data_IF_815159079723
#
_entry.id   IF_815159079723
#
_cell.length_a   1.000
_cell.length_b   1.000
_cell.length_c   1.000
_cell.angle_alpha   90.00
_cell.angle_beta   90.00
_cell.angle_gamma   90.00
#
_symmetry.space_group_name_H-M   'P 1'
#
loop_
_entity.id
_entity.type
_entity.pdbx_description
1 polymer ?
#
# COMPACT_ATOMS: atom_id res chain seq x y z
N UNK A 1 -2.67 17.40 22.77
CA UNK A 1 -1.79 16.83 23.24
C UNK A 1 -1.63 15.70 21.33
N UNK A 2 -2.65 15.15 21.11
CA UNK A 2 -2.63 14.10 20.32
C UNK A 2 -2.46 14.79 18.81
N UNK A 3 -3.05 16.52 18.59
CA UNK A 3 -2.42 17.20 17.05
C UNK A 3 -1.00 17.21 16.33
N UNK A 4 -0.45 17.04 18.38
CA UNK A 4 1.40 17.78 18.12
C UNK A 4 1.78 16.16 17.48
N UNK A 5 1.35 14.87 18.69
CA UNK A 5 2.13 13.37 18.34
C UNK A 5 1.96 13.15 16.74
N UNK A 6 0.27 13.40 15.91
CA UNK A 6 0.26 13.21 14.90
C UNK A 6 1.26 14.00 13.83
N UNK A 7 1.34 15.46 13.97
CA UNK A 7 2.04 16.29 13.35
C UNK A 7 3.94 15.50 13.41
N UNK A 8 4.15 15.06 14.64
CA UNK A 8 5.77 14.39 14.82
C UNK A 8 5.80 13.47 14.16
N UNK A 9 5.06 12.16 14.21
CA UNK A 9 4.64 10.76 13.41
C UNK A 9 4.49 10.97 11.97
N UNK A 10 3.51 11.91 11.60
CA UNK A 10 3.72 12.64 9.96
C UNK A 10 4.82 13.04 9.64
N UNK A 11 5.47 13.77 10.05
CA UNK A 11 7.20 14.56 10.28
C UNK A 11 8.19 13.21 10.08
N UNK A 12 8.18 12.16 10.77
CA UNK A 12 9.20 11.13 10.59
C UNK A 12 8.71 10.06 9.90
N UNK A 13 7.75 9.73 9.13
CA UNK A 13 7.45 9.44 7.79
C UNK A 13 8.01 10.12 7.14
N UNK A 14 7.90 11.22 6.83
CA UNK A 14 7.86 11.60 5.57
C UNK A 14 9.37 11.45 5.62
N UNK A 15 10.27 12.06 6.24
CA UNK A 15 11.71 12.01 6.42
C UNK A 15 12.17 10.62 6.11
N UNK A 16 11.04 9.49 6.75
CA UNK A 16 11.92 8.12 6.32
C UNK A 16 11.69 8.04 5.18
N UNK A 17 10.40 8.16 4.99
CA UNK A 17 10.06 8.12 3.40
C UNK A 17 10.51 7.92 2.07
N UNK A 18 11.33 9.60 2.29
CA UNK A 18 12.31 9.75 1.39
C UNK A 18 13.34 8.67 1.35
N UNK A 19 14.16 8.02 2.36
CA UNK A 19 14.84 7.18 2.26
C UNK A 19 14.86 5.67 2.06
N UNK A 20 13.43 5.22 2.40
CA UNK A 20 12.58 4.41 1.84
C UNK A 20 12.66 4.26 0.16
N UNK A 21 12.24 5.31 -0.61
CA UNK A 21 12.10 5.32 -2.17
C UNK A 21 13.29 5.39 -2.64
N UNK A 22 13.88 6.33 -2.16
CA UNK A 22 15.77 6.50 -2.53
C UNK A 22 16.42 5.12 -2.74
N UNK A 23 16.39 4.22 -1.87
CA UNK A 23 17.04 3.32 -1.50
C UNK A 23 16.18 1.75 -2.46
N UNK A 24 14.89 1.86 -2.20
CA UNK A 24 14.11 1.06 -3.11
C UNK A 24 14.70 1.46 -4.65
N UNK A 25 14.61 2.57 -5.37
CA UNK A 25 14.94 2.89 -6.53
C UNK A 25 16.86 2.18 -6.61
N UNK A 26 17.61 2.43 -5.59
CA UNK A 26 18.80 1.66 -5.71
C UNK A 26 18.98 0.40 -6.07
N UNK A 27 18.19 -0.35 -5.09
CA UNK A 27 17.85 -1.73 -5.21
C UNK A 27 17.32 -2.38 -6.44
N UNK A 28 16.48 -1.43 -6.95
CA UNK A 28 15.88 -1.73 -8.17
C UNK A 28 16.91 -1.71 -9.30
N UNK A 29 17.51 -0.62 -9.77
CA UNK A 29 18.69 -0.49 -10.79
C UNK A 29 19.80 -1.07 -10.25
N UNK A 30 20.13 -2.02 -8.61
CA UNK A 30 21.58 -2.96 -8.67
C UNK A 30 21.16 -4.29 -8.63
N UNK A 31 19.36 -4.51 -9.04
CA UNK A 31 19.04 -6.02 -8.72
C UNK A 31 18.60 -6.17 -10.36
N UNK A 32 18.68 -5.28 -11.24
CA UNK A 32 18.04 -5.57 -12.23
C UNK A 32 16.09 -5.94 -12.02
N UNK A 33 15.76 -6.12 -11.33
CA UNK A 33 14.52 -6.38 -11.01
C UNK A 33 13.83 -5.69 -11.61
N UNK A 34 13.79 -4.13 -11.58
CA UNK A 34 12.94 -3.13 -12.34
C UNK A 34 12.15 -2.52 -11.65
N UNK A 35 11.93 -1.06 -11.66
CA UNK A 35 11.01 -0.35 -11.02
C UNK A 35 9.75 -0.61 -10.55
N UNK A 36 9.23 -0.51 -11.52
CA UNK A 36 8.12 -1.30 -11.19
C UNK A 36 7.80 -2.74 -10.27
N UNK A 37 8.42 -3.64 -10.41
CA UNK A 37 8.40 -4.69 -9.74
C UNK A 37 9.28 -4.26 -8.11
N UNK A 38 9.83 -3.60 -7.70
CA UNK A 38 10.40 -3.46 -6.75
C UNK A 38 9.21 -2.53 -6.21
N UNK A 39 8.46 -1.39 -6.65
CA UNK A 39 7.46 -0.48 -6.22
C UNK A 39 6.17 -1.39 -5.42
N UNK A 40 6.10 -2.41 -6.24
CA UNK A 40 5.33 -3.53 -6.08
C UNK A 40 5.65 -4.45 -5.00
N UNK A 41 6.64 -4.28 -4.81
CA UNK A 41 7.15 -5.51 -3.62
C UNK A 41 7.74 -5.00 -2.67
N UNK A 42 8.59 -3.72 -2.56
CA UNK A 42 8.82 -3.48 -1.84
C UNK A 42 8.81 -2.38 -1.18
N UNK A 43 8.30 -1.86 -2.14
CA UNK A 43 7.60 -0.12 -1.46
C UNK A 43 6.55 -0.17 -1.04
N UNK A 44 5.37 -0.73 -1.52
CA UNK A 44 4.22 -1.02 -1.29
C UNK A 44 4.03 -1.65 -0.31
N UNK A 45 4.46 -3.04 0.07
CA UNK A 45 4.45 -3.92 0.82
C UNK A 45 4.81 -2.98 2.49
N UNK A 46 5.84 -2.22 2.43
CA UNK A 46 6.64 -1.50 3.50
C UNK A 46 5.54 -0.22 3.53
N UNK A 47 4.88 0.32 2.94
CA UNK A 47 3.69 1.60 3.51
C UNK A 47 2.87 0.84 3.45
N UNK A 48 1.94 -0.16 3.32
CA UNK A 48 1.11 -0.81 3.78
C UNK A 48 0.67 -2.13 4.90
N UNK A 49 2.20 -2.12 5.33
CA UNK A 49 2.12 -2.76 6.61
C UNK A 49 1.33 -2.40 7.87
N UNK A 50 1.26 -0.88 8.01
CA UNK A 50 0.57 -0.24 8.91
C UNK A 50 -1.01 -0.88 8.67
N UNK A 51 -1.56 -0.75 7.47
CA UNK A 51 -2.90 -1.32 7.20
C UNK A 51 -3.45 -2.59 7.64
N UNK A 52 -2.11 -3.44 7.19
CA UNK A 52 -2.02 -5.16 8.03
C UNK A 52 -2.47 -4.76 9.47
N UNK A 53 -1.48 -4.02 10.16
CA UNK A 53 -1.33 -3.76 11.65
C UNK A 53 -2.95 -3.58 12.12
N UNK A 54 -3.74 -2.80 11.26
CA UNK A 54 -5.02 -1.89 11.90
C UNK A 54 -5.98 -3.30 11.75
N UNK A 55 -6.09 -3.52 10.17
CA UNK A 55 -6.75 -4.67 10.10
C UNK A 55 -6.95 -5.20 10.94
N UNK A 56 -5.49 -6.61 10.98
CA UNK A 56 -5.43 -7.45 12.06
C UNK A 56 -6.00 -6.98 13.48
N UNK A 57 -6.04 -5.45 14.46
CA UNK A 57 -6.26 -5.03 15.08
C UNK A 57 -7.90 -5.12 15.42
N UNK A 58 -8.34 -4.61 13.98
CA UNK A 58 -9.89 -4.55 14.44
C UNK A 58 -10.46 -5.84 14.43
N UNK A 59 -10.20 -6.68 13.55
CA UNK A 59 -11.10 -7.86 13.88
C UNK A 59 -10.48 -8.72 14.91
N UNK A 60 -9.33 -8.53 16.00
CA UNK A 60 -9.01 -9.42 16.67
C UNK A 60 -9.52 -8.29 18.00
N UNK A 61 -9.44 -7.32 17.91
CA UNK A 61 -10.08 -6.55 19.52
C UNK A 61 -11.01 -6.16 19.38
N UNK A 62 -11.41 -5.45 18.20
CA UNK A 62 -12.76 -5.17 18.01
C UNK A 62 -13.99 -6.74 18.30
N UNK A 63 -13.40 -7.47 16.99
CA UNK A 63 -14.22 -8.86 16.82
C UNK A 63 -15.69 -8.33 16.40
N UNK A 64 -16.39 -9.60 15.90
CA UNK A 64 -17.48 -9.83 15.48
C UNK A 64 -17.70 -8.46 13.91
N UNK A 65 -18.73 -8.55 13.50
CA UNK A 65 -19.02 -7.70 11.99
C UNK A 65 -18.47 -6.46 12.19
N UNK A 66 -18.66 -5.68 13.59
CA UNK A 66 -18.29 -4.24 13.59
C UNK A 66 -16.17 -4.24 13.05
N UNK A 67 -15.81 -5.10 13.54
CA UNK A 67 -14.59 -5.31 13.02
C UNK A 67 -14.13 -5.65 12.06
N UNK A 68 -14.53 -6.78 11.39
CA UNK A 68 -14.55 -6.77 10.18
C UNK A 68 -14.81 -5.78 8.94
N UNK A 69 -16.21 -4.97 9.51
CA UNK A 69 -16.26 -4.13 8.22
C UNK A 69 -15.65 -2.96 9.16
N UNK A 70 -14.60 -2.42 9.88
CA UNK A 70 -13.73 -1.66 9.94
C UNK A 70 -12.60 -2.12 9.50
N UNK A 71 -12.44 -3.21 9.12
CA UNK A 71 -11.01 -3.62 8.87
C UNK A 71 -10.74 -3.50 6.93
N UNK A 72 -12.05 -4.05 6.44
CA UNK A 72 -12.64 -4.25 4.93
C UNK A 72 -12.80 -2.19 5.01
N UNK A 73 -12.90 -1.22 6.10
CA UNK A 73 -13.40 -0.34 5.62
C UNK A 73 -11.66 0.80 5.18
N UNK A 74 -11.05 0.07 6.43
CA UNK A 74 -9.58 0.43 6.01
C UNK A 74 -8.71 -0.04 4.78
N UNK A 75 -9.39 -1.20 3.87
CA UNK A 75 -8.63 -1.64 3.55
C UNK A 75 -8.90 -0.93 1.84
N UNK A 76 -10.46 -1.14 1.76
CA UNK A 76 -10.67 -0.02 0.66
C UNK A 76 -10.51 1.40 0.54
N UNK A 77 -10.64 1.93 1.74
CA UNK A 77 -10.23 3.08 2.29
C UNK A 77 -9.18 3.96 1.43
N UNK A 78 -8.13 2.89 1.90
CA UNK A 78 -6.89 3.62 1.97
C UNK A 78 -6.86 3.00 -0.03
N UNK A 79 -7.01 1.89 -0.66
CA UNK A 79 -7.24 1.35 -2.11
C UNK A 79 -8.39 3.06 -2.83
N UNK A 80 -8.70 3.69 -2.51
CA UNK A 80 -9.38 5.24 -2.87
C UNK A 80 -8.44 6.49 -2.15
N UNK A 81 -7.71 6.52 -1.85
CA UNK A 81 -6.80 7.26 -1.00
C UNK A 81 -5.80 7.34 -2.41
N UNK A 82 -5.40 5.86 -2.28
CA UNK A 82 -4.30 5.63 -3.26
C UNK A 82 -4.28 6.02 -4.84
N UNK A 83 -5.59 5.72 -5.49
CA UNK A 83 -5.90 6.73 -6.61
C UNK A 83 -6.02 8.19 -6.24
N UNK A 84 -6.75 8.67 -5.23
CA UNK A 84 -6.45 10.24 -5.14
C UNK A 84 -5.02 10.60 -5.05
N UNK A 85 -4.11 10.00 -4.40
CA UNK A 85 -2.70 10.47 -4.44
C UNK A 85 -1.85 10.35 -5.84
N UNK A 86 -2.15 9.46 -6.95
CA UNK A 86 -2.42 9.46 -8.28
C UNK A 86 -2.65 10.64 -8.96
N UNK A 87 -3.67 11.30 -8.39
CA UNK A 87 -3.90 12.55 -8.60
C UNK A 87 -3.59 13.71 -8.84
N UNK A 88 -2.79 13.45 -7.10
CA UNK A 88 -1.99 14.72 -6.45
C UNK A 88 -1.02 14.85 -6.97
N UNK A 89 -0.22 13.50 -7.37
CA UNK A 89 1.47 13.67 -8.06
C UNK A 89 1.34 13.82 -9.83
N UNK A 90 0.52 13.81 -10.24
CA UNK A 90 -0.28 14.34 -11.80
C UNK A 90 -0.21 15.25 -11.20
N UNK A 91 -0.53 16.29 -10.59
CA UNK A 91 -0.51 17.88 -10.36
C UNK A 91 0.73 18.38 -9.97
N UNK A 92 1.27 17.30 -9.16
CA UNK A 92 2.74 17.91 -8.38
C UNK A 92 3.89 17.49 -9.78
N UNK A 93 3.75 17.06 -10.75
CA UNK A 93 4.95 16.31 -12.11
C UNK A 93 4.06 17.52 -13.10
N UNK A 94 5.90 18.51 -13.44
CA UNK A 94 5.19 19.85 -13.94
C UNK A 94 5.90 19.20 -15.31
N UNK A 95 5.81 17.72 -15.86
CA UNK A 95 7.01 17.38 -16.93
C UNK A 95 5.62 16.83 -18.33
N UNK A 96 4.35 17.56 -18.26
CA UNK A 96 3.48 16.40 -18.72
C UNK A 96 2.43 15.74 -17.75
N UNK A 97 1.51 14.87 -18.25
CA UNK A 97 1.14 13.43 -17.34
C UNK A 97 1.52 12.67 -17.13
N UNK A 98 1.77 12.38 -15.77
CA UNK A 98 2.33 11.02 -15.18
C UNK A 98 2.37 9.76 -15.67
N UNK A 99 1.10 10.05 -16.77
CA UNK A 99 0.56 8.36 -16.66
C UNK A 99 0.58 8.54 -18.07
N UNK A 100 1.20 8.98 -19.05
CA UNK A 100 1.82 9.26 -20.92
C UNK A 100 3.19 8.97 -20.35
N UNK A 101 4.02 9.06 -19.34
CA UNK A 101 5.32 8.29 -18.87
C UNK A 101 5.67 7.01 -18.44
N UNK A 102 4.16 6.26 -18.57
CA UNK A 102 3.91 5.24 -17.60
C UNK A 102 4.44 3.69 -18.76
N UNK A 103 5.03 2.79 -18.11
CA UNK A 103 5.18 1.73 -19.69
C UNK A 103 4.19 0.41 -18.99
N UNK A 104 3.98 -0.74 -20.17
CA UNK A 104 3.31 -1.50 -20.11
C UNK A 104 2.94 -2.20 -18.45
N UNK A 105 4.41 -2.50 -17.98
CA UNK A 105 4.22 -3.20 -16.30
C UNK A 105 3.28 -2.33 -15.29
N UNK A 106 3.25 -1.02 -15.43
CA UNK A 106 2.50 -0.37 -14.54
C UNK A 106 1.28 -0.69 -15.20
N UNK A 107 0.90 0.05 -16.34
CA UNK A 107 -0.69 -0.82 -16.95
C UNK A 107 -0.71 -1.84 -16.13
N UNK A 108 -0.32 -2.94 -16.30
CA UNK A 108 -0.79 -4.27 -15.91
C UNK A 108 -0.73 -4.38 -14.26
N UNK A 109 0.08 -3.87 -13.41
CA UNK A 109 -0.30 -3.51 -12.15
C UNK A 109 -1.45 -2.91 -12.04
N UNK A 110 -1.86 -1.73 -12.30
CA UNK A 110 -3.48 -1.39 -12.65
C UNK A 110 -4.20 -2.27 -12.46
N UNK A 111 -4.11 -2.45 -13.68
CA UNK A 111 -5.63 -3.53 -14.19
C UNK A 111 -5.22 -4.63 -13.21
N UNK A 112 -4.52 -5.52 -12.90
CA UNK A 112 -4.72 -6.32 -11.83
C UNK A 112 -5.44 -6.06 -10.87
N UNK A 113 -5.03 -5.05 -10.63
CA UNK A 113 -5.24 -4.36 -8.94
C UNK A 113 -6.87 -3.83 -8.84
N UNK A 114 -7.26 -3.30 -9.79
CA UNK A 114 -8.58 -2.90 -10.63
C UNK A 114 -9.45 -4.88 -10.29
N UNK A 115 -8.65 -5.74 -10.88
CA UNK A 115 -9.55 -7.09 -11.22
C UNK A 115 -9.44 -7.62 -9.39
N UNK A 116 -8.72 -7.26 -8.17
CA UNK A 116 -8.92 -7.87 -7.56
C UNK A 116 -9.66 -7.49 -6.53
N UNK A 117 -9.56 -5.68 -6.75
CA UNK A 117 -10.70 -4.92 -6.04
C UNK A 117 -12.38 -5.78 -6.37
N UNK A 118 -12.39 -5.65 -7.83
CA UNK A 118 -13.71 -6.09 -8.16
C UNK A 118 -13.80 -7.70 -7.30
N UNK A 119 -12.87 -8.63 -7.78
CA UNK A 119 -13.73 -9.77 -7.01
C UNK A 119 -13.46 -9.70 -5.40
N UNK A 120 -13.25 -9.08 -4.90
CA UNK A 120 -13.19 -8.78 -3.07
C UNK A 120 -14.59 -7.81 -3.11
N UNK A 121 -14.89 -7.16 -3.55
CA UNK A 121 -16.36 -6.49 -3.87
C UNK A 121 -17.52 -7.18 -4.12
N UNK A 122 -17.30 -7.90 -5.21
CA UNK A 122 -18.28 -8.92 -5.63
C UNK A 122 -18.31 -10.17 -4.51
N UNK A 123 -17.86 -10.65 -4.01
CA UNK A 123 -17.27 -11.58 -2.95
C UNK A 123 -18.36 -11.21 -1.47
N UNK A 124 -18.24 -9.94 -1.41
CA UNK A 124 -19.46 -9.16 -0.58
C UNK A 124 -20.64 -8.87 -0.80
N UNK A 125 -20.67 -8.48 -2.08
CA UNK A 125 -22.40 -8.87 -2.29
C UNK A 125 -22.85 -9.77 -2.57
N UNK A 126 -22.06 -10.76 -3.03
CA UNK A 126 -22.67 -12.44 -2.90
C UNK A 126 -22.57 -13.73 -1.79
N UNK A 127 -21.99 -12.83 -0.39
CA UNK A 127 -21.48 -13.44 0.50
C UNK A 127 -23.36 -14.34 1.01
N UNK A 128 -24.07 -13.16 1.05
CA UNK A 128 -25.77 -14.15 1.66
C UNK A 128 -26.50 -14.65 0.73
N UNK A 129 -25.68 -15.08 -0.55
CA UNK A 129 -25.98 -16.40 -1.53
C UNK A 129 -25.74 -17.13 -1.36
N UNK A 130 -23.55 -16.81 -0.70
CA UNK A 130 -23.02 -18.54 -1.16
C UNK A 130 -22.92 -18.98 0.26
N UNK A 131 -23.28 -20.16 0.77
CA UNK A 131 -22.60 -21.23 1.67
C UNK A 131 -21.73 -21.61 1.21
N UNK A 132 -20.71 -20.67 0.71
CA UNK A 132 -19.14 -21.29 0.34
C UNK A 132 -18.51 -21.40 1.52
N UNK A 133 -18.32 -22.53 2.51
CA UNK A 133 -17.46 -22.91 3.49
C UNK A 133 -17.52 -22.33 5.16
N UNK A 134 -19.19 -22.06 5.48
CA UNK A 134 -19.68 -21.71 6.49
C UNK A 134 -19.26 -22.57 7.37
N UNK A 135 -17.94 -23.38 7.64
CA UNK A 135 -17.54 -24.06 8.15
C UNK A 135 -15.83 -24.29 8.57
N UNK A 136 -15.26 -23.34 7.41
CA UNK A 136 -13.95 -23.33 7.23
C UNK A 136 -13.49 -21.96 7.89
N UNK A 137 -12.24 -22.09 8.91
CA UNK A 137 -11.79 -20.78 9.03
C UNK A 137 -11.18 -19.55 8.58
N UNK A 138 -11.19 -19.68 7.46
CA UNK A 138 -10.70 -19.28 6.76
C UNK A 138 -11.71 -19.16 5.08
N UNK A 139 -11.93 -17.84 4.61
CA UNK A 139 -12.67 -18.44 3.50
C UNK A 139 -12.38 -18.55 2.48
N UNK A 140 -12.76 -19.49 1.27
CA UNK A 140 -12.29 -19.18 -0.05
C UNK A 140 -12.08 -18.35 -0.75
N UNK A 141 -12.55 -17.74 -0.56
CA UNK A 141 -12.52 -16.40 -1.25
C UNK A 141 -11.58 -15.74 -1.25
N UNK A 142 -10.81 -15.49 0.17
CA UNK A 142 -9.60 -14.91 0.74
C UNK A 142 -8.68 -15.35 0.49
N UNK A 143 -8.48 -17.02 0.37
CA UNK A 143 -7.62 -17.85 -0.62
C UNK A 143 -7.51 -17.44 -2.00
N UNK A 144 -8.59 -17.54 -3.06
CA UNK A 144 -8.23 -16.84 -3.78
C UNK A 144 -7.58 -15.57 -4.17
N UNK A 145 -8.10 -14.43 -3.50
CA UNK A 145 -7.01 -12.97 -3.53
C UNK A 145 -5.72 -13.08 -3.37
N UNK A 146 -5.43 -14.04 -2.34
CA UNK A 146 -3.80 -14.56 -2.34
C UNK A 146 -3.36 -15.22 -3.13
N UNK A 147 -4.23 -15.84 -3.89
CA UNK A 147 -3.60 -16.68 -4.66
C UNK A 147 -3.48 -15.54 -6.19
N UNK A 148 -4.63 -14.90 -6.50
CA UNK A 148 -4.63 -13.50 -7.65
C UNK A 148 -3.52 -12.82 -7.34
N UNK A 149 -3.15 -12.58 -5.85
CA UNK A 149 -1.88 -11.54 -5.54
C UNK A 149 -0.74 -11.98 -6.06
N UNK A 150 -0.20 -13.49 -5.73
CA UNK A 150 0.93 -13.78 -6.07
C UNK A 150 0.70 -14.46 -7.07
N UNK A 151 -0.06 -14.24 -8.42
CA UNK A 151 -0.30 -14.66 -9.86
C UNK A 151 0.04 -13.26 -10.34
N UNK A 152 -0.32 -12.23 -9.67
CA UNK A 152 0.01 -10.66 -10.20
C UNK A 152 1.49 -10.14 -10.10
N UNK A 153 1.98 -10.47 -8.59
CA UNK A 153 3.41 -10.60 -8.56
C UNK A 153 4.32 -11.19 -9.77
N UNK A 154 3.84 -12.26 -10.35
CA UNK A 154 4.53 -13.59 -11.02
C UNK A 154 4.52 -12.48 -12.80
N UNK A 155 3.08 -12.12 -12.59
CA UNK A 155 3.40 -11.41 -14.33
C UNK A 155 3.78 -10.23 -14.31
N UNK A 156 3.75 -9.45 -12.98
CA UNK A 156 4.17 -8.21 -13.04
C UNK A 156 5.80 -8.46 -13.28
N UNK A 157 6.42 -9.03 -12.74
CA UNK A 157 7.78 -10.09 -12.74
C UNK A 157 8.14 -10.04 -14.30
N UNK A 158 7.25 -10.81 -14.87
CA UNK A 158 7.59 -11.56 -15.97
C UNK A 158 7.11 -9.89 -17.18
N UNK A 159 6.72 -9.51 -16.95
CA UNK A 159 6.21 -8.23 -17.94
C UNK A 159 7.51 -7.34 -17.90
N UNK A 160 8.34 -7.15 -16.73
CA UNK A 160 9.09 -6.48 -16.32
C UNK A 160 10.57 -6.50 -17.06
N UNK A 161 10.85 -7.96 -17.05
CA UNK A 161 11.57 -8.96 -17.56
C UNK A 161 11.54 -8.76 -19.21
N UNK A 162 10.18 -8.69 -19.72
CA UNK A 162 9.90 -8.81 -21.40
C UNK A 162 10.85 -7.24 -21.52
N UNK A 163 10.42 -6.37 -20.80
CA UNK A 163 10.64 -5.03 -21.26
C UNK A 163 11.83 -4.65 -21.58
N UNK A 164 12.53 -4.49 -22.32
CA UNK A 164 13.91 -4.30 -22.94
C UNK A 164 14.38 -3.44 -22.32
N UNK A 165 15.02 -2.70 -20.88
CA UNK A 165 15.33 -1.07 -20.80
C UNK A 165 15.36 -0.02 -21.47
N UNK A 166 14.30 0.86 -20.11
CA UNK A 166 14.19 1.85 -20.11
C UNK A 166 15.46 2.17 -19.55
N UNK A 167 16.87 3.24 -20.30
CA UNK A 167 17.78 3.71 -19.29
C UNK A 167 17.38 4.00 -17.73
N UNK A 168 17.48 3.63 -17.09
CA UNK A 168 17.58 4.26 -15.37
C UNK A 168 17.85 6.14 -15.63
N UNK A 169 17.14 6.46 -15.00
CA UNK A 169 16.62 7.75 -15.02
C UNK A 169 18.05 8.40 -13.63
N UNK A 170 18.26 7.30 -12.85
CA UNK A 170 19.76 7.90 -12.63
C UNK A 170 20.56 6.15 -12.51
N UNK A 171 21.71 6.49 -12.43
CA UNK A 171 22.99 5.79 -12.59
C UNK A 171 23.83 5.67 -11.09
N UNK A 172 22.89 4.35 -10.10
CA UNK A 172 23.67 4.12 -9.22
C UNK A 172 25.08 3.12 -9.43
N UNK A 173 25.70 2.80 -10.23
CA UNK A 173 26.82 2.28 -10.36
C UNK A 173 27.77 1.91 -9.43
N UNK A 174 27.94 3.27 -8.32
CA UNK A 174 28.85 3.91 -7.31
C UNK A 174 28.44 3.37 -5.91
N UNK A 175 26.85 3.25 -6.06
CA UNK A 175 26.22 2.68 -4.89
C UNK A 175 26.64 1.47 -4.60
N UNK A 176 26.47 1.12 -3.01
CA UNK A 176 26.56 -0.17 -2.75
C UNK A 176 24.79 -0.60 -2.30
N UNK A 177 24.94 -1.93 -2.70
CA UNK A 177 23.84 -2.72 -2.91
C UNK A 177 23.56 -3.11 -1.12
N UNK A 178 24.47 -3.54 -0.59
CA UNK A 178 24.13 -3.97 0.81
C UNK A 178 23.79 -2.70 1.91
N UNK A 179 24.59 -1.73 1.12
CA UNK A 179 23.95 -0.22 2.23
C UNK A 179 22.76 0.30 2.01
N UNK A 180 22.39 -0.43 0.63
CA UNK A 180 20.59 0.54 0.34
C UNK A 180 19.70 -0.44 1.02
N UNK A 181 19.89 -1.79 0.69
CA UNK A 181 19.25 -2.97 1.53
C UNK A 181 19.47 -2.69 3.28
N UNK A 182 20.45 -2.05 3.62
CA UNK A 182 20.29 -1.63 5.22
C UNK A 182 19.58 -0.69 5.83
N UNK A 183 19.31 0.37 4.79
CA UNK A 183 18.66 1.66 4.54
C UNK A 183 16.93 1.26 4.48
N UNK A 184 16.99 0.94 3.30
CA UNK A 184 15.36 0.11 2.67
C UNK A 184 15.30 -0.57 4.36
N UNK A 185 15.72 -0.96 5.00
CA UNK A 185 14.82 -1.92 5.59
C UNK A 185 15.31 -1.32 7.42
N UNK A 186 15.94 -0.05 7.78
CA UNK A 186 15.55 0.97 8.63
C UNK A 186 14.88 1.97 8.13
N UNK A 187 14.81 2.39 7.09
CA UNK A 187 13.78 3.43 7.01
C UNK A 187 12.40 2.42 6.72
N UNK A 188 12.18 1.42 6.53
CA UNK A 188 10.81 0.75 6.58
C UNK A 188 10.11 0.17 7.45
N UNK A 189 11.24 0.22 8.71
CA UNK A 189 10.47 -0.21 10.08
C UNK A 189 10.17 0.80 10.40
N UNK A 190 11.38 2.07 10.65
CA UNK A 190 10.73 3.53 11.09
C UNK A 190 9.44 3.92 10.53
N UNK A 191 8.90 3.93 8.96
CA UNK A 191 7.70 4.05 8.57
C UNK A 191 6.51 3.26 9.27
N UNK A 192 6.93 1.97 9.43
CA UNK A 192 5.85 1.03 9.48
C UNK A 192 5.36 1.31 10.87
N UNK A 193 6.28 1.66 12.28
CA UNK A 193 6.35 1.89 13.28
C UNK A 193 5.41 3.08 13.86
N UNK A 194 5.79 3.98 12.95
CA UNK A 194 5.54 5.32 13.18
C UNK A 194 3.68 5.47 12.60
N UNK A 195 3.75 4.24 11.63
CA UNK A 195 2.83 4.87 11.11
C UNK A 195 1.61 3.66 11.73
N UNK A 196 1.97 2.73 12.29
CA UNK A 196 1.31 2.45 13.40
C UNK A 196 0.93 3.03 14.52
N UNK A 197 1.09 3.69 14.52
CA UNK A 197 1.51 4.52 16.19
C UNK A 197 0.45 5.75 15.72
N UNK A 198 0.78 6.31 14.37
CA UNK A 198 -0.25 7.23 13.58
C UNK A 198 -1.21 6.73 13.25
N UNK A 199 -1.73 5.99 13.10
CA UNK A 199 -2.91 5.42 12.99
C UNK A 199 -3.54 5.45 14.25
N UNK A 200 -3.23 4.83 15.50
CA UNK A 200 -3.91 4.70 16.59
C UNK A 200 -4.18 6.19 17.50
N UNK A 201 -3.37 7.00 17.37
CA UNK A 201 -2.96 8.61 17.37
C UNK A 201 -4.69 9.16 16.86
N UNK A 202 -4.80 8.37 15.27
CA UNK A 202 -5.77 9.18 14.27
C UNK A 202 -7.33 8.65 14.98
N UNK A 203 -7.33 7.31 15.47
CA UNK A 203 -8.10 7.06 16.24
C UNK A 203 -8.55 7.37 17.52
N UNK A 204 -7.80 8.00 18.07
CA UNK A 204 -8.10 8.48 19.54
C UNK A 204 -8.50 9.93 18.98
N UNK A 205 -7.91 10.80 17.91
CA UNK A 205 -8.40 12.07 17.68
C UNK A 205 -9.55 11.91 17.16
N UNK A 206 -10.17 11.06 16.45
CA UNK A 206 -11.91 11.01 15.41
C UNK A 206 -12.39 10.20 17.20
N UNK A 207 -12.01 9.93 18.49
CA UNK A 207 -12.91 9.67 19.37
C UNK A 207 -12.68 11.15 20.15
N UNK A 208 -11.79 11.44 20.64
CA UNK A 208 -11.75 12.85 20.94
C UNK A 208 -12.55 14.18 19.97
N UNK A 209 -12.76 13.77 18.98
CA UNK A 209 -13.49 14.98 18.43
C UNK A 209 -15.08 14.25 17.73
N UNK A 210 -15.46 13.26 18.20
CA UNK A 210 -16.79 12.32 18.65
C UNK A 210 -17.14 12.40 16.84
N UNK A 211 -15.83 11.85 15.88
CA UNK A 211 -16.11 11.13 14.91
C UNK A 211 -16.24 9.61 14.20
N UNK A 212 -15.93 8.95 15.77
CA UNK A 212 -15.68 7.97 15.73
C UNK A 212 -16.32 6.92 14.58
N UNK A 213 -17.40 6.98 14.48
CA UNK A 213 -18.72 6.48 13.65
C UNK A 213 -19.25 7.63 12.10
N UNK A 214 -18.77 8.31 11.83
CA UNK A 214 -18.76 9.22 10.96
C UNK A 214 -18.52 9.30 9.74
N UNK A 215 -18.71 9.35 8.59
CA UNK A 215 -17.61 9.26 7.39
C UNK A 215 -16.88 10.10 7.80
N UNK A 216 -16.66 11.26 8.35
CA UNK A 216 -15.36 11.64 8.78
C UNK A 216 -14.16 11.16 9.06
N UNK A 217 -14.63 10.42 10.36
CA UNK A 217 -13.67 9.26 11.39
C UNK A 217 -13.20 8.60 10.24
N UNK A 218 -13.89 7.47 9.46
CA UNK A 218 -13.52 6.41 8.21
C UNK A 218 -12.68 6.82 7.26
N UNK A 219 -13.02 8.32 7.10
CA UNK A 219 -11.98 9.04 6.07
C UNK A 219 -10.88 9.25 7.02
N UNK A 220 -10.98 10.16 7.77
CA UNK A 220 -9.86 10.70 8.50
C UNK A 220 -8.85 9.36 9.05
N UNK A 221 -9.25 8.10 9.29
CA UNK A 221 -8.53 7.08 9.69
C UNK A 221 -7.61 6.43 8.39
N UNK A 222 -8.25 6.48 7.12
CA UNK A 222 -7.70 6.43 5.83
C UNK A 222 -6.62 6.98 5.74
N UNK A 223 -7.08 8.24 5.57
CA UNK A 223 -6.22 9.09 5.62
C UNK A 223 -4.82 9.06 6.03
N UNK A 224 -5.11 9.09 7.34
CA UNK A 224 -3.91 8.46 8.60
C UNK A 224 -3.00 7.43 8.23
N UNK A 225 -3.84 6.41 7.68
CA UNK A 225 -3.06 5.16 7.68
C UNK A 225 -2.68 4.92 5.88
N UNK A 226 -2.74 5.71 4.72
CA UNK A 226 -2.16 6.28 3.43
C UNK A 226 -1.37 7.29 3.61
N UNK A 227 -1.31 7.84 4.65
CA UNK A 227 0.02 8.75 4.66
C UNK A 227 1.66 8.38 4.05
N UNK A 228 2.14 7.07 4.92
CA UNK A 228 3.49 6.51 4.42
C UNK A 228 3.30 6.54 2.76
N UNK A 229 2.14 6.22 2.10
CA UNK A 229 2.16 5.57 0.59
C UNK A 229 2.53 7.05 0.07
N UNK A 230 1.50 8.18 0.39
CA UNK A 230 1.70 9.46 0.21
C UNK A 230 3.01 10.10 0.06
N UNK A 231 3.74 9.63 1.16
CA UNK A 231 5.40 10.34 1.54
C UNK A 231 6.12 9.71 0.68
N UNK A 232 6.12 7.95 0.58
CA UNK A 232 6.81 6.95 -0.39
C UNK A 232 6.77 7.91 -1.36
N UNK A 233 5.55 7.77 -2.48
CA UNK A 233 5.21 8.11 -3.72
C UNK A 233 5.88 9.43 -3.85
N UNK A 234 5.61 10.81 -3.04
CA UNK A 234 5.73 12.01 -3.08
C UNK A 234 7.20 11.93 -3.47
N UNK A 235 8.38 11.31 -2.43
CA UNK A 235 9.70 10.97 -2.67
C UNK A 235 9.71 10.39 -3.89
N UNK A 236 9.63 9.22 -4.29
CA UNK A 236 9.87 8.66 -5.63
C UNK A 236 9.62 9.51 -6.95
N UNK A 237 8.47 10.46 -6.95
CA UNK A 237 8.48 11.74 -7.75
C UNK A 237 9.84 12.82 -7.43
N UNK A 238 9.92 13.31 -6.51
CA UNK A 238 11.36 14.06 -6.31
C UNK A 238 12.66 13.13 -6.94
N UNK A 239 12.52 12.26 -6.72
CA UNK A 239 14.02 11.91 -7.00
C UNK A 239 13.55 11.16 -8.59
N UNK A 240 12.73 11.68 -9.54
CA UNK A 240 12.17 11.18 -10.78
C UNK A 240 12.20 9.97 -11.38
N UNK A 241 11.50 9.35 -10.03
CA UNK A 241 11.14 7.38 -10.51
C UNK A 241 9.90 7.58 -10.63
N UNK A 242 9.01 8.22 -11.02
CA UNK A 242 7.28 7.90 -11.02
C UNK A 242 6.68 6.91 -11.97
N UNK A 243 7.75 5.75 -12.13
CA UNK A 243 7.25 4.31 -12.38
C UNK A 243 7.19 3.41 -10.56
N UNK A 244 8.21 4.03 -9.90
CA UNK A 244 8.26 3.50 -8.70
C UNK A 244 7.12 4.38 -7.76
N UNK A 245 6.85 5.38 -7.84
CA UNK A 245 5.52 6.10 -7.20
C UNK A 245 4.63 5.77 -7.47
N UNK A 246 3.85 5.37 -8.65
CA UNK A 246 3.01 4.49 -9.14
C UNK A 246 2.75 3.35 -8.77
N UNK A 247 3.60 2.40 -9.14
CA UNK A 247 3.30 1.44 -8.51
C UNK A 247 3.49 0.50 -7.19
N UNK A 248 3.89 1.65 -6.55
CA UNK A 248 4.06 1.58 -5.06
C UNK A 248 2.01 2.28 -4.29
N UNK A 249 1.50 2.72 -5.07
CA UNK A 249 0.53 3.31 -5.05
C UNK A 249 -0.63 2.08 -5.71
N UNK A 250 -0.21 1.48 -6.73
CA UNK A 250 -1.04 0.56 -7.47
C UNK A 250 -0.61 -1.35 -6.81
N UNK A 251 0.53 -0.84 -6.26
CA UNK A 251 0.68 -2.19 -5.83
C UNK A 251 0.94 -2.29 -4.18
N UNK A 252 0.09 -1.16 -3.32
CA UNK A 252 -0.49 -1.47 -2.16
C UNK A 252 -2.00 -1.77 -2.68
N UNK A 253 -2.44 -1.05 -3.53
CA UNK A 253 -4.17 -1.69 -3.71
C UNK A 253 -3.87 -2.98 -3.94
N UNK A 254 -3.19 -3.63 -4.62
CA UNK A 254 -2.89 -5.39 -4.55
C UNK A 254 -2.47 -5.92 -3.60
N UNK A 255 -2.06 -5.56 -2.94
CA UNK A 255 -1.11 -5.76 -1.26
C UNK A 255 -2.55 -5.57 -0.13
N UNK A 256 -2.90 -4.63 -0.04
CA UNK A 256 -4.00 -4.52 0.25
C UNK A 256 -5.66 -5.79 0.81
N UNK A 257 -5.75 -5.93 -0.95
CA UNK A 257 -7.03 -6.57 -1.08
C UNK A 257 -6.69 -8.11 -1.31
N UNK A 258 -5.25 -8.34 -1.82
CA UNK A 258 -4.87 -9.96 -1.59
C UNK A 258 -4.05 -10.08 -0.33
N UNK A 259 -3.87 -10.05 0.03
CA UNK A 259 -3.13 -10.12 1.45
C UNK A 259 -3.52 -9.84 2.60
N UNK A 260 -3.68 -8.68 3.12
CA UNK A 260 -3.97 -7.95 4.11
C UNK A 260 -5.67 -8.07 4.49
N UNK A 261 -6.64 -8.63 3.27
CA UNK A 261 -8.14 -9.06 3.38
C UNK A 261 -7.73 -10.55 3.69
N UNK A 262 -6.84 -11.23 2.90
CA UNK A 262 -6.90 -12.49 3.62
C UNK A 262 -6.38 -12.71 4.93
N UNK A 263 -5.26 -12.04 5.52
CA UNK A 263 -5.11 -12.32 7.04
C UNK A 263 -5.67 -11.62 7.78
N UNK A 264 -6.44 -10.70 7.29
CA UNK A 264 -7.86 -10.64 8.79
C UNK A 264 -8.61 -11.48 8.71
N UNK A 265 -8.92 -11.98 7.24
CA UNK A 265 -9.76 -12.99 7.46
C UNK A 265 -9.77 -14.52 8.33
N UNK A 266 -8.21 -14.64 8.19
CA UNK A 266 -7.77 -15.68 8.76
C UNK A 266 -6.76 -15.23 10.12
N UNK A 267 -7.35 -14.16 10.97
CA UNK A 267 -7.01 -13.58 11.98
C UNK A 267 -8.32 -13.86 12.62
N UNK A 268 -9.61 -13.43 12.30
CA UNK A 268 -10.94 -13.42 12.56
C UNK A 268 -11.59 -14.47 13.03
N UNK A 269 -11.19 -15.17 13.92
CA UNK A 269 -11.36 -16.62 15.07
C UNK A 269 -12.63 -16.11 16.39
#
# INVERSE_FOLDING_TARGET
>A
MLWVQLAILAGVILVSATQLAKSADIIAFKTGLGRSFVGVVLLATATSLPELGTGISSVTIIGGASGADLAAGDAFGSNLFNLLIIGILDLLWRRGSILATLGSSVALVGLLGAGVIVIAGGAILIHNNLSLGSGLPISPVSIVLALVFVVALYAVYREEQSTENTEPEHDYSDSSLKKAVLIYGTAAAIVVVAAVWLAHTGEGLAEAMGWERSFVGTQFLALSTSLPELAASVAAIRIMAPELAITNLLGSNLFNMGFVLFLDDAAYV
#
